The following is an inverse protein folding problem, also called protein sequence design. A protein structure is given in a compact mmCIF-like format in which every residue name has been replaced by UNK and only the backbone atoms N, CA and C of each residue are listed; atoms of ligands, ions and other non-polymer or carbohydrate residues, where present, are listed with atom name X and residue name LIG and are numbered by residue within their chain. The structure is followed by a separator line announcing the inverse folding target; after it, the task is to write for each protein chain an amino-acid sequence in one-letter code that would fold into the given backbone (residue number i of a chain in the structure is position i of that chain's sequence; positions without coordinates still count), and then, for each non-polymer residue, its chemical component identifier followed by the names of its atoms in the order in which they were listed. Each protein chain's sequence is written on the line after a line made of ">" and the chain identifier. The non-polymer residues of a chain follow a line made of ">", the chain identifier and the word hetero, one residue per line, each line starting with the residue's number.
data_IF_453518632318
#
_entry.id   IF_453518632318
#
_cell.length_a   1.000
_cell.length_b   1.000
_cell.length_c   1.000
_cell.angle_alpha   90.00
_cell.angle_beta   90.00
_cell.angle_gamma   90.00
#
_symmetry.space_group_name_H-M   'P 1'
#
loop_
_entity.id
_entity.type
_entity.pdbx_description
1 polymer ?
#
# COMPACT_ATOMS: atom_id res chain seq x y z
N UNK A 1 11.96 -26.32 5.23
CA UNK A 1 11.30 -26.04 6.26
C UNK A 1 10.71 -24.78 6.33
N UNK A 2 9.60 -25.01 4.70
CA UNK A 2 8.77 -23.83 4.72
C UNK A 2 7.09 -23.68 4.91
N UNK A 3 6.67 -23.82 5.99
CA UNK A 3 5.59 -24.52 6.50
C UNK A 3 4.83 -22.94 5.79
N UNK A 4 3.93 -23.36 4.93
CA UNK A 4 2.64 -22.15 4.96
C UNK A 4 2.72 -20.77 5.36
N UNK A 5 3.07 -19.53 4.59
CA UNK A 5 2.73 -18.38 5.11
C UNK A 5 1.65 -17.76 5.30
N UNK A 6 1.16 -17.77 7.08
CA UNK A 6 0.53 -16.89 7.75
C UNK A 6 -0.22 -16.01 6.85
N UNK A 7 -1.78 -15.83 7.06
CA UNK A 7 -2.35 -14.55 6.47
C UNK A 7 -1.77 -13.29 7.19
N UNK A 8 -1.29 -13.34 8.13
CA UNK A 8 -1.24 -11.94 9.24
C UNK A 8 0.49 -11.54 8.29
N UNK A 9 1.20 -12.23 7.99
CA UNK A 9 2.49 -12.15 7.51
C UNK A 9 2.68 -11.55 6.25
N UNK A 10 1.69 -11.62 5.05
CA UNK A 10 1.86 -11.02 4.29
C UNK A 10 0.51 -10.09 3.62
N UNK A 11 -0.29 -9.54 5.51
CA UNK A 11 -1.56 -8.82 5.47
C UNK A 11 -2.29 -8.92 4.62
N UNK A 12 -3.25 -10.08 4.57
CA UNK A 12 -4.01 -10.29 4.12
C UNK A 12 -5.28 -10.63 4.89
N UNK A 13 -6.28 -10.17 4.69
CA UNK A 13 -7.76 -10.74 5.32
C UNK A 13 -9.04 -11.54 4.30
N UNK A 14 -9.65 -11.65 5.20
CA UNK A 14 -10.56 -12.10 4.29
C UNK A 14 -11.30 -11.75 3.38
N UNK A 15 -11.60 -10.41 3.65
CA UNK A 15 -12.46 -9.56 3.05
C UNK A 15 -11.50 -8.70 2.16
N UNK A 16 -10.41 -8.96 2.07
CA UNK A 16 -9.60 -8.95 0.64
C UNK A 16 -10.00 -9.54 -0.20
N UNK A 17 -9.97 -11.11 0.27
CA UNK A 17 -9.75 -11.83 -0.86
C UNK A 17 -11.48 -11.91 -1.31
N UNK A 18 -12.36 -11.77 -0.53
CA UNK A 18 -13.05 -11.65 -1.30
C UNK A 18 -13.76 -10.25 -2.37
N UNK A 19 -13.20 -9.40 -1.94
CA UNK A 19 -13.51 -7.50 -2.66
C UNK A 19 -13.03 -8.18 -3.85
N UNK A 20 -11.19 -8.72 -3.82
CA UNK A 20 -10.31 -8.77 -4.76
C UNK A 20 -10.44 -10.37 -5.45
N UNK A 21 -10.92 -11.31 -5.38
CA UNK A 21 -10.91 -12.77 -5.84
C UNK A 21 -11.29 -12.92 -7.14
N UNK A 22 -12.75 -12.55 -7.30
CA UNK A 22 -13.15 -12.98 -8.59
C UNK A 22 -12.67 -11.76 -9.97
N UNK A 23 -11.82 -10.41 -9.75
CA UNK A 23 -11.31 -9.53 -10.10
C UNK A 23 -9.52 -10.55 -10.34
N UNK A 24 -8.80 -10.72 -9.51
CA UNK A 24 -7.32 -11.35 -9.30
C UNK A 24 -7.89 -12.43 -10.37
N UNK A 25 -8.93 -13.39 -9.93
CA UNK A 25 -8.89 -14.59 -10.72
C UNK A 25 -9.29 -14.62 -12.22
N UNK A 26 -10.15 -13.73 -12.18
CA UNK A 26 -10.45 -13.07 -13.85
C UNK A 26 -9.23 -12.74 -15.21
N UNK A 27 -8.66 -11.68 -14.48
CA UNK A 27 -8.09 -10.77 -15.16
C UNK A 27 -6.08 -11.38 -14.86
N UNK A 28 -5.81 -12.85 -14.19
CA UNK A 28 -4.96 -13.17 -13.85
C UNK A 28 -4.36 -14.39 -15.22
N UNK A 29 -2.93 -13.87 -15.73
CA UNK A 29 -2.75 -14.93 -17.16
C UNK A 29 -1.78 -16.02 -16.15
N UNK A 30 -1.95 -16.09 -15.26
CA UNK A 30 -1.06 -17.16 -14.66
C UNK A 30 -2.27 -18.45 -13.98
N UNK A 31 -3.33 -18.25 -13.97
CA UNK A 31 -4.25 -19.49 -14.07
C UNK A 31 -3.97 -20.64 -13.92
N UNK A 32 -4.34 -22.03 -13.09
CA UNK A 32 -3.81 -23.32 -13.78
C UNK A 32 -4.97 -23.94 -13.93
N UNK A 33 -5.15 -24.63 -15.36
CA UNK A 33 -6.27 -25.48 -15.62
C UNK A 33 -5.58 -26.88 -15.74
N UNK A 34 -7.12 -27.71 -15.97
CA UNK A 34 -7.24 -29.28 -15.66
C UNK A 34 -6.03 -30.02 -16.03
N UNK A 35 -5.82 -29.93 -17.15
CA UNK A 35 -4.41 -30.54 -17.85
C UNK A 35 -4.26 -30.20 -19.08
N UNK A 36 -3.03 -30.15 -19.74
CA UNK A 36 -2.51 -29.19 -21.04
C UNK A 36 -2.46 -27.77 -20.63
N UNK A 37 -2.49 -27.73 -19.42
CA UNK A 37 -1.71 -26.20 -18.71
C UNK A 37 -1.03 -25.60 -19.27
N UNK A 38 0.20 -24.99 -20.01
CA UNK A 38 1.32 -24.44 -20.01
C UNK A 38 1.81 -23.88 -19.17
N UNK A 39 1.06 -23.28 -18.31
CA UNK A 39 1.44 -23.03 -16.86
C UNK A 39 1.86 -23.96 -15.56
N UNK A 40 0.91 -25.21 -15.87
CA UNK A 40 0.87 -26.26 -15.31
C UNK A 40 2.21 -27.27 -15.25
N UNK A 41 2.62 -26.96 -16.76
CA UNK A 41 3.25 -28.14 -17.25
C UNK A 41 5.09 -27.07 -17.46
N UNK A 42 5.16 -25.90 -17.38
CA UNK A 42 6.35 -25.42 -17.06
C UNK A 42 6.62 -24.58 -19.05
N UNK A 43 5.71 -24.81 -19.76
CA UNK A 43 5.82 -24.21 -20.98
C UNK A 43 5.96 -23.30 -20.97
N UNK A 44 7.23 -22.38 -21.05
CA UNK A 44 7.66 -20.90 -20.85
C UNK A 44 7.16 -20.41 -22.47
N UNK A 45 7.66 -20.83 -23.59
CA UNK A 45 7.31 -21.02 -24.89
C UNK A 45 5.94 -20.84 -25.25
N UNK A 46 5.39 -21.56 -24.85
CA UNK A 46 3.79 -21.73 -25.12
C UNK A 46 2.86 -20.70 -24.17
N UNK A 47 3.41 -19.93 -23.03
CA UNK A 47 3.35 -19.05 -22.38
C UNK A 47 3.62 -17.62 -22.96
N UNK A 48 4.71 -17.31 -22.66
CA UNK A 48 5.11 -15.84 -23.48
C UNK A 48 4.43 -15.93 -25.48
N UNK A 49 3.86 -16.75 -25.93
CA UNK A 49 3.11 -16.66 -27.02
C UNK A 49 2.07 -16.61 -26.83
N UNK A 50 1.08 -17.02 -25.61
CA UNK A 50 -0.16 -16.49 -25.63
C UNK A 50 -0.61 -15.19 -24.93
N UNK A 51 0.42 -14.44 -24.22
CA UNK A 51 0.98 -13.36 -23.25
C UNK A 51 0.29 -12.34 -23.57
N UNK A 52 0.01 -11.89 -25.48
CA UNK A 52 -0.66 -10.77 -25.32
C UNK A 52 -2.41 -10.77 -25.00
N UNK A 53 -3.27 -11.62 -25.02
CA UNK A 53 -4.40 -12.14 -25.19
C UNK A 53 -5.28 -12.78 -23.82
N UNK A 54 -4.74 -12.95 -22.77
CA UNK A 54 -5.11 -13.35 -22.03
C UNK A 54 -5.06 -13.22 -20.23
N UNK A 55 -4.46 -11.48 -20.18
CA UNK A 55 -5.03 -11.43 -18.78
C UNK A 55 -3.35 -10.55 -18.35
N UNK A 56 -3.11 -10.30 -17.01
CA UNK A 56 -2.08 -9.78 -16.52
C UNK A 56 -1.45 -10.52 -15.29
N UNK A 57 -0.43 -10.12 -15.37
CA UNK A 57 1.05 -10.95 -14.53
C UNK A 57 0.53 -10.32 -12.99
N UNK A 58 0.69 -11.13 -12.11
CA UNK A 58 0.69 -10.98 -10.84
C UNK A 58 1.31 -9.73 -9.88
N UNK A 59 2.25 -9.24 -11.18
CA UNK A 59 3.00 -7.78 -10.45
C UNK A 59 2.20 -6.91 -11.33
N UNK A 60 1.59 -7.08 -12.41
CA UNK A 60 0.81 -6.34 -12.90
C UNK A 60 -0.70 -6.11 -12.36
N UNK A 61 -0.93 -7.06 -11.97
CA UNK A 61 -2.36 -6.64 -11.13
C UNK A 61 -2.03 -6.49 -9.61
N UNK A 62 -1.10 -6.33 -9.10
CA UNK A 62 -0.28 -6.19 -7.67
C UNK A 62 -0.64 -4.35 -8.22
N UNK A 63 0.36 -3.84 -9.38
CA UNK A 63 0.07 -2.28 -9.64
C UNK A 63 -1.38 -1.91 -9.33
N UNK A 64 -1.98 -2.14 -10.43
CA UNK A 64 -3.38 -2.21 -10.92
C UNK A 64 -4.38 -1.96 -9.42
N UNK A 65 -4.28 -2.92 -8.68
CA UNK A 65 -5.09 -3.48 -7.32
C UNK A 65 -4.61 -2.42 -6.30
N UNK A 66 -3.15 -1.87 -6.28
CA UNK A 66 -2.71 -1.12 -5.08
C UNK A 66 -2.36 -2.48 -4.30
N UNK A 67 -2.33 -3.67 -4.46
CA UNK A 67 -1.86 -5.00 -3.70
C UNK A 67 -0.50 -5.16 -3.82
N UNK A 68 0.34 -6.14 -3.14
CA UNK A 68 1.43 -6.57 -3.15
C UNK A 68 1.33 -7.30 -4.32
N UNK A 69 2.49 -8.31 -4.91
CA UNK A 69 2.62 -9.09 -5.58
C UNK A 69 2.45 -10.47 -4.54
N UNK A 70 3.26 -10.54 -3.57
CA UNK A 70 2.44 -11.72 -2.60
C UNK A 70 0.91 -11.87 -2.38
N UNK A 71 0.32 -10.80 -2.33
CA UNK A 71 -0.95 -10.84 -1.87
C UNK A 71 -2.23 -11.07 -3.07
N UNK A 72 -1.30 -10.48 -4.04
CA UNK A 72 -2.16 -11.03 -5.57
C UNK A 72 -1.88 -12.58 -5.77
N UNK A 73 -0.35 -12.96 -5.81
CA UNK A 73 -0.38 -14.42 -5.29
C UNK A 73 -1.06 -15.39 -4.84
N UNK A 74 -1.18 -15.13 -3.24
CA UNK A 74 -2.13 -15.47 -2.32
C UNK A 74 -3.78 -15.58 -2.64
N UNK A 75 -4.23 -14.16 -3.32
CA UNK A 75 -5.32 -14.46 -3.98
C UNK A 75 -5.78 -15.22 -4.89
N UNK A 76 -5.06 -14.88 -6.19
CA UNK A 76 -4.98 -16.34 -7.35
C UNK A 76 -4.99 -17.57 -6.46
N UNK A 77 -4.37 -18.55 -5.57
CA UNK A 77 -4.30 -19.32 -5.40
C UNK A 77 -5.34 -19.63 -4.64
N UNK A 78 -5.62 -18.76 -3.63
CA UNK A 78 -6.76 -19.20 -2.94
C UNK A 78 -8.34 -19.22 -4.18
N UNK A 79 -8.35 -18.50 -5.04
CA UNK A 79 -9.21 -18.69 -6.12
C UNK A 79 -9.39 -19.60 -6.90
N UNK A 80 -8.00 -20.19 -7.56
CA UNK A 80 -7.99 -21.29 -7.84
C UNK A 80 -8.23 -22.63 -7.21
N UNK A 81 -7.61 -22.76 -5.88
CA UNK A 81 -8.53 -23.48 -5.08
C UNK A 81 -9.56 -24.02 -4.72
N UNK A 82 -10.35 -22.58 -4.50
CA UNK A 82 -11.84 -22.72 -4.56
C UNK A 82 -12.56 -23.34 -6.20
N UNK A 83 -12.07 -22.70 -6.71
CA UNK A 83 -12.91 -23.10 -8.02
C UNK A 83 -12.35 -24.43 -9.16
N UNK A 84 -11.40 -24.91 -8.21
CA UNK A 84 -10.55 -25.66 -9.26
C UNK A 84 -10.48 -27.16 -7.84
N UNK A 85 -10.63 -26.94 -6.46
CA UNK A 85 -11.07 -27.88 -5.67
C UNK A 85 -9.55 -28.86 -5.33
N UNK A 86 -8.84 -28.37 -5.77
CA UNK A 86 -7.18 -28.26 -5.13
C UNK A 86 -6.38 -28.59 -3.99
N UNK A 87 -5.69 -29.40 -3.73
CA UNK A 87 -4.84 -29.57 -2.65
C UNK A 87 -3.36 -29.27 -2.55
N UNK A 88 -2.85 -28.27 -3.71
CA UNK A 88 -1.30 -28.43 -3.78
C UNK A 88 -1.07 -26.99 -3.66
N UNK A 89 -1.43 -26.68 -2.58
CA UNK A 89 -0.86 -24.48 -2.23
C UNK A 89 0.34 -24.55 -1.83
N UNK A 90 0.61 -25.91 -0.73
CA UNK A 90 2.22 -25.35 -0.59
C UNK A 90 3.28 -25.86 -1.33
N UNK A 91 2.92 -26.05 -2.99
CA UNK A 91 3.91 -26.14 -3.87
C UNK A 91 4.05 -24.59 -4.68
N UNK A 92 3.60 -23.53 -4.50
CA UNK A 92 3.22 -22.83 -5.55
C UNK A 92 3.63 -21.35 -4.82
N UNK A 93 3.74 -21.19 -3.36
CA UNK A 93 4.46 -19.91 -2.46
C UNK A 93 6.31 -20.05 -3.49
N UNK A 94 6.16 -21.18 -3.71
CA UNK A 94 7.90 -21.36 -3.97
C UNK A 94 7.93 -21.41 -5.57
N UNK A 95 6.90 -21.08 -6.18
CA UNK A 95 7.23 -21.05 -7.98
C UNK A 95 7.41 -20.05 -8.53
N UNK A 96 7.73 -19.05 -7.50
CA UNK A 96 7.78 -17.41 -8.28
C UNK A 96 7.88 -17.43 -9.00
N UNK A 97 7.01 -16.91 -10.29
CA UNK A 97 6.96 -17.11 -11.62
C UNK A 97 8.34 -17.32 -12.44
N UNK A 98 8.29 -18.17 -12.83
CA UNK A 98 9.09 -18.43 -14.17
C UNK A 98 10.38 -17.83 -14.37
N UNK A 99 11.22 -17.43 -13.38
CA UNK A 99 12.32 -17.68 -13.66
C UNK A 99 13.39 -17.93 -12.10
N UNK A 100 14.43 -18.79 -12.94
CA UNK A 100 15.08 -19.92 -11.76
C UNK A 100 15.28 -18.62 -10.46
N UNK A 101 15.08 -19.24 -9.39
CA UNK A 101 15.15 -19.14 -7.84
C UNK A 101 16.38 -18.20 -8.07
N UNK A 102 16.38 -16.46 -7.72
CA UNK A 102 17.34 -15.63 -7.39
C UNK A 102 17.77 -15.65 -6.26
N UNK A 103 18.19 -16.22 -5.74
CA UNK A 103 18.97 -16.11 -3.93
C UNK A 103 19.07 -14.22 -3.72
N UNK A 104 19.91 -13.95 -4.83
CA UNK A 104 19.83 -12.47 -4.99
C UNK A 104 19.00 -12.04 -4.63
N UNK A 105 17.87 -11.97 -4.98
CA UNK A 105 16.31 -11.39 -4.92
C UNK A 105 15.24 -11.88 -4.00
N UNK A 106 15.96 -12.96 -3.26
CA UNK A 106 14.74 -13.35 -2.17
C UNK A 106 15.16 -13.45 -0.85
N UNK A 107 14.06 -12.13 -0.38
CA UNK A 107 14.15 -11.69 0.85
C UNK A 107 13.76 -13.36 1.77
N UNK A 108 14.28 -13.48 2.84
CA UNK A 108 14.03 -14.13 3.68
C UNK A 108 12.61 -13.72 4.33
N UNK A 109 11.89 -14.65 4.80
CA UNK A 109 10.34 -14.27 5.49
C UNK A 109 10.29 -13.30 7.01
N UNK A 110 11.75 -13.89 7.84
CA UNK A 110 12.01 -13.04 9.50
C UNK A 110 12.48 -11.78 8.68
N UNK A 111 12.77 -11.58 7.29
CA UNK A 111 13.62 -10.18 6.89
C UNK A 111 12.54 -9.18 6.30
N UNK A 112 11.55 -10.33 5.49
CA UNK A 112 10.20 -9.68 5.02
C UNK A 112 9.41 -8.41 6.12
N UNK A 113 8.93 -7.75 5.67
CA UNK A 113 8.03 -6.34 6.51
C UNK A 113 7.18 -7.31 7.04
N UNK A 114 6.97 -7.08 8.86
CA UNK A 114 6.09 -7.52 9.48
C UNK A 114 4.35 -6.49 9.48
N UNK A 115 2.96 -6.97 9.27
CA UNK A 115 2.21 -5.85 9.47
C UNK A 115 2.03 -5.65 10.86
N UNK A 116 2.10 -4.61 12.08
CA UNK A 116 1.55 -4.43 12.92
C UNK A 116 -0.20 -5.42 13.38
N UNK A 117 -0.50 -6.03 13.92
CA UNK A 117 -1.54 -6.45 14.67
C UNK A 117 -2.89 -5.65 14.71
N UNK A 118 -2.78 -4.67 15.25
CA UNK A 118 -3.60 -3.50 15.03
C UNK A 118 -4.18 -3.00 13.38
N UNK A 119 -2.42 -3.11 12.16
CA UNK A 119 -2.76 -2.54 10.96
C UNK A 119 -3.53 -3.96 10.38
N UNK A 120 -3.32 -4.39 10.68
CA UNK A 120 -4.02 -5.74 9.92
C UNK A 120 -5.55 -6.12 10.50
N UNK A 121 -6.35 -5.35 11.71
CA UNK A 121 -7.52 -4.82 11.98
C UNK A 121 -8.02 -3.90 11.67
N UNK A 122 -7.38 -2.80 10.96
CA UNK A 122 -7.86 -2.05 10.24
C UNK A 122 -8.05 -2.51 8.57
N UNK A 123 -7.52 -3.41 8.10
CA UNK A 123 -7.44 -3.89 6.73
C UNK A 123 -9.03 -4.99 6.54
N UNK A 124 -9.41 -4.90 7.81
CA UNK A 124 -10.51 -5.60 7.71
C UNK A 124 -11.97 -4.41 7.68
N UNK A 125 -11.66 -3.52 7.76
CA UNK A 125 -12.17 -2.49 7.46
C UNK A 125 -12.92 -1.78 5.97
N UNK A 126 -11.29 -2.30 5.03
CA UNK A 126 -11.25 -2.51 3.52
C UNK A 126 -11.92 -3.43 2.59
N UNK A 127 -13.18 -3.37 3.68
CA UNK A 127 -14.56 -4.03 2.89
C UNK A 127 -15.38 -3.64 1.87
N UNK A 128 -15.14 -3.58 0.80
CA UNK A 128 -15.89 -3.21 -0.14
C UNK A 128 -16.94 -3.90 -1.14
N UNK A 129 -18.23 -4.29 -1.61
CA UNK A 129 -19.10 -5.19 -1.92
C UNK A 129 -17.91 -5.47 -3.32
N UNK A 130 -17.75 -6.88 -3.79
CA UNK A 130 -16.81 -7.29 -4.28
C UNK A 130 -17.98 -6.55 -5.79
N UNK A 131 -18.98 -6.63 -5.97
CA UNK A 131 -19.37 -6.18 -7.29
C UNK A 131 -18.93 -4.77 -8.01
N UNK A 132 -18.75 -4.01 -6.46
CA UNK A 132 -18.35 -2.21 -6.70
C UNK A 132 -17.29 -2.66 -7.15
N UNK A 133 -16.78 -3.54 -6.37
CA UNK A 133 -14.65 -2.95 -6.45
C UNK A 133 -14.53 -3.93 -7.85
N UNK A 134 -15.00 -4.87 -8.10
CA UNK A 134 -15.07 -5.50 -9.51
C UNK A 134 -15.68 -4.36 -10.80
N UNK A 135 -16.62 -3.77 -10.16
CA UNK A 135 -16.72 -3.25 -11.46
C UNK A 135 -15.63 -1.60 -11.66
N UNK A 136 -15.22 -0.80 -10.66
CA UNK A 136 -14.35 -0.28 -10.57
C UNK A 136 -12.83 -0.62 -10.97
N UNK A 137 -12.42 -1.43 -10.92
CA UNK A 137 -11.15 -2.51 -11.07
C UNK A 137 -11.22 -2.48 -12.81
N UNK A 138 -12.39 -2.87 -13.20
CA UNK A 138 -12.58 -3.28 -14.95
C UNK A 138 -12.73 -1.91 -15.53
N UNK A 139 -13.27 -1.11 -14.87
CA UNK A 139 -13.30 0.50 -15.37
C UNK A 139 -12.10 1.34 -15.79
N UNK A 140 -11.48 0.69 -14.56
CA UNK A 140 -9.92 1.54 -14.89
C UNK A 140 -9.86 3.20 -13.77
N UNK A 141 -11.34 2.87 -13.31
CA UNK A 141 -11.40 3.84 -12.02
C UNK A 141 -10.44 3.66 -10.63
N UNK A 142 -10.19 2.65 -10.30
CA UNK A 142 -9.29 1.96 -9.17
C UNK A 142 -8.18 1.07 -10.04
N UNK A 143 -6.68 2.48 -10.62
CA UNK A 143 -5.87 2.00 -11.34
C UNK A 143 -4.54 1.54 -10.40
N UNK A 144 -4.61 1.62 -9.05
CA UNK A 144 -3.83 1.33 -7.87
C UNK A 144 -2.66 2.58 -8.03
N UNK A 145 -3.30 3.67 -8.55
CA UNK A 145 -2.32 5.26 -8.38
C UNK A 145 -2.87 5.42 -6.80
N UNK A 146 -1.47 5.56 -6.45
CA UNK A 146 -1.55 6.39 -4.55
C UNK A 146 -1.51 7.93 -5.36
N UNK A 147 -1.94 8.55 -4.35
CA UNK A 147 -1.14 10.21 -3.98
C UNK A 147 0.13 10.52 -4.29
N UNK A 148 1.12 9.67 -4.00
CA UNK A 148 2.48 9.58 -4.26
C UNK A 148 2.71 9.45 -5.84
N UNK A 149 2.10 8.73 -6.39
CA UNK A 149 2.17 8.13 -7.93
C UNK A 149 2.31 9.54 -8.63
N UNK A 150 1.09 10.18 -8.33
CA UNK A 150 0.97 11.89 -9.22
C UNK A 150 2.28 12.79 -8.63
N UNK A 151 2.09 12.56 -7.56
CA UNK A 151 3.64 13.61 -7.20
C UNK A 151 4.99 13.04 -7.89
N UNK A 152 5.01 11.61 -8.53
CA UNK A 152 6.30 11.11 -8.29
C UNK A 152 6.01 11.80 -10.11
N UNK A 153 5.43 11.31 -10.73
CA UNK A 153 4.93 11.37 -12.04
C UNK A 153 5.15 13.29 -12.15
N UNK A 154 4.77 13.92 -11.86
CA UNK A 154 4.35 16.00 -12.18
C UNK A 154 6.10 16.10 -11.97
N UNK A 155 6.92 15.12 -10.61
CA UNK A 155 8.07 15.83 -10.46
C UNK A 155 9.36 15.33 -11.58
N UNK A 156 9.07 14.49 -12.44
CA UNK A 156 9.36 14.18 -13.55
C UNK A 156 9.02 14.79 -14.87
N UNK A 157 7.97 14.87 -15.11
CA UNK A 157 6.98 15.53 -16.51
C UNK A 157 7.55 16.72 -16.30
N UNK A 158 7.46 17.78 -15.20
CA UNK A 158 6.78 19.24 -15.15
C UNK A 158 8.21 19.77 -13.54
N UNK A 159 9.60 19.26 -13.87
CA UNK A 159 10.14 19.49 -12.48
C UNK A 159 9.81 20.90 -12.02
N UNK A 160 9.79 22.03 -12.63
CA UNK A 160 10.07 23.24 -12.53
C UNK A 160 8.59 24.17 -12.29
N UNK A 161 7.60 23.01 -12.52
CA UNK A 161 6.26 23.99 -12.01
C UNK A 161 6.00 24.03 -10.89
N UNK A 162 5.48 25.37 -10.48
CA UNK A 162 4.90 25.56 -9.36
C UNK A 162 3.60 24.48 -8.85
N UNK A 163 3.78 24.19 -8.02
CA UNK A 163 3.04 23.00 -7.28
C UNK A 163 1.93 23.78 -6.43
N UNK A 164 2.47 24.63 -5.51
CA UNK A 164 1.47 25.06 -4.37
C UNK A 164 2.44 26.64 -4.30
N UNK A 165 1.56 27.52 -3.68
CA UNK A 165 2.14 28.71 -2.99
C UNK A 165 1.09 29.39 -2.05
N UNK A 166 2.20 29.48 -1.32
CA UNK A 166 1.79 29.88 0.42
C UNK A 166 2.87 30.26 1.25
N UNK A 167 2.23 31.25 2.03
CA UNK A 167 3.13 32.07 2.99
C UNK A 167 4.09 33.11 2.42
N UNK A 168 3.88 33.37 1.02
CA UNK A 168 5.11 34.62 0.53
C UNK A 168 5.89 33.65 -0.09
N UNK A 169 6.00 32.06 -0.02
CA UNK A 169 6.92 31.29 -0.59
C UNK A 169 6.21 30.74 -1.89
N UNK A 170 6.71 30.09 -3.07
CA UNK A 170 6.52 28.83 -3.99
C UNK A 170 7.34 27.95 -3.84
N UNK A 171 6.97 26.87 -4.30
CA UNK A 171 7.77 25.76 -4.56
C UNK A 171 7.25 24.60 -5.09
N UNK A 172 8.15 24.05 -6.23
CA UNK A 172 8.39 23.47 -7.54
C UNK A 172 7.70 21.75 -6.90
N UNK A 173 6.99 20.81 -8.22
CA UNK A 173 6.92 19.55 -8.13
C UNK A 173 8.15 19.20 -7.38
N UNK A 174 9.39 19.20 -7.86
CA UNK A 174 10.32 18.29 -7.78
C UNK A 174 10.81 18.52 -6.29
N UNK A 175 10.77 19.90 -6.20
CA UNK A 175 11.60 20.57 -4.49
C UNK A 175 10.40 19.81 -3.53
N UNK A 176 9.04 20.16 -3.37
CA UNK A 176 7.55 18.88 -2.53
C UNK A 176 8.33 17.33 -2.72
N UNK A 177 8.60 17.03 -3.72
CA UNK A 177 8.72 15.55 -3.61
C UNK A 177 10.37 15.21 -2.43
N UNK A 178 11.03 15.79 -3.40
CA UNK A 178 12.36 15.93 -2.28
C UNK A 178 12.28 16.27 -0.88
N UNK A 179 11.67 17.40 -0.36
CA UNK A 179 11.29 17.63 0.74
C UNK A 179 10.51 16.46 1.20
N UNK A 180 9.42 15.86 0.95
CA UNK A 180 8.42 15.00 0.94
C UNK A 180 9.70 13.58 1.72
N UNK A 181 10.45 12.94 0.90
CA UNK A 181 11.11 11.95 1.19
C UNK A 181 12.11 12.06 1.91
N UNK A 182 12.77 13.30 2.02
CA UNK A 182 13.43 13.78 2.96
C UNK A 182 12.80 13.21 4.70
N UNK A 183 12.13 13.97 4.75
CA UNK A 183 10.85 13.42 6.00
C UNK A 183 10.86 12.37 6.05
N UNK A 184 10.14 11.37 5.41
CA UNK A 184 9.64 10.20 4.79
C UNK A 184 10.77 9.10 5.44
N UNK A 185 12.12 9.11 4.97
CA UNK A 185 13.43 8.78 5.81
C UNK A 185 14.02 9.13 7.56
N UNK A 186 13.51 9.89 7.48
CA UNK A 186 13.67 10.64 9.09
C UNK A 186 12.36 10.33 10.24
N UNK A 187 11.09 9.77 9.46
CA UNK A 187 10.12 9.40 10.39
C UNK A 187 10.28 7.77 10.70
N UNK A 188 11.06 7.19 9.24
CA UNK A 188 11.39 6.04 9.45
C UNK A 188 12.96 5.72 10.44
N UNK A 189 13.36 6.62 9.98
CA UNK A 189 14.66 6.38 11.41
C UNK A 189 14.43 6.60 12.68
N UNK A 190 13.32 7.21 12.72
CA UNK A 190 12.41 7.41 14.22
C UNK A 190 11.53 6.66 14.87
N UNK A 191 11.98 5.74 14.00
CA UNK A 191 10.92 3.87 14.25
C UNK A 191 9.52 4.33 13.90
N UNK A 192 8.77 4.92 13.24
CA UNK A 192 7.57 5.09 12.64
C UNK A 192 7.72 4.30 11.12
N UNK A 193 6.94 3.62 11.49
CA UNK A 193 6.64 1.92 10.50
C UNK A 193 5.48 2.10 9.54
N UNK A 194 5.37 1.54 8.83
CA UNK A 194 4.25 1.48 7.30
C UNK A 194 3.10 1.19 8.10
N UNK A 195 2.04 1.41 7.95
CA UNK A 195 0.83 1.20 8.81
C UNK A 195 0.34 2.08 9.63
N UNK A 196 1.65 2.89 10.59
CA UNK A 196 1.49 3.63 11.77
C UNK A 196 0.76 4.87 11.10
N UNK A 197 0.02 5.29 12.40
CA UNK A 197 -0.76 6.28 12.17
C UNK A 197 -0.38 7.81 12.53
N UNK A 198 0.43 9.02 11.54
CA UNK A 198 0.88 9.98 11.80
C UNK A 198 -0.04 11.01 11.73
N UNK A 199 -0.53 11.33 13.36
CA UNK A 199 -1.84 12.75 13.29
C UNK A 199 -0.69 13.88 12.57
N UNK A 200 -1.38 15.24 12.21
CA UNK A 200 -0.98 16.31 11.55
C UNK A 200 -1.86 17.07 12.09
N UNK A 201 -1.59 18.08 12.73
CA UNK A 201 -2.11 19.54 13.51
C UNK A 201 -1.15 21.31 12.82
N UNK A 202 -1.06 20.87 11.52
CA UNK A 202 -0.58 22.32 10.53
C UNK A 202 -1.52 23.03 10.11
N UNK A 203 -1.06 23.71 9.72
CA UNK A 203 -2.52 25.15 9.08
C UNK A 203 -1.98 25.08 7.51
N UNK A 204 -2.91 26.14 7.22
CA UNK A 204 -2.65 25.70 5.35
C UNK A 204 -1.50 26.47 4.81
N UNK A 205 -0.75 25.65 5.29
CA UNK A 205 0.94 25.83 4.40
C UNK A 205 1.65 25.06 3.49
N UNK A 206 2.64 25.05 3.43
CA UNK A 206 3.10 24.27 2.24
C UNK A 206 3.89 22.92 2.57
N UNK A 207 4.14 23.68 3.96
CA UNK A 207 4.56 22.00 5.02
C UNK A 207 3.63 21.09 5.50
N UNK A 208 2.18 21.84 5.17
CA UNK A 208 1.15 20.36 4.91
C UNK A 208 1.28 19.61 4.30
N UNK A 209 1.70 20.16 2.78
CA UNK A 209 1.42 19.22 2.09
C UNK A 209 3.37 18.02 1.39
N UNK A 210 3.79 18.84 2.58
CA UNK A 210 5.35 17.89 2.82
C UNK A 210 5.30 17.09 3.26
N UNK A 211 4.04 17.03 5.04
CA UNK A 211 3.92 15.93 5.71
C UNK A 211 2.95 14.71 5.17
N UNK A 212 2.03 15.45 4.29
CA UNK A 212 1.33 14.67 3.96
C UNK A 212 1.62 13.52 3.03
N UNK A 213 2.53 13.75 1.47
CA UNK A 213 3.12 13.48 0.82
C UNK A 213 4.34 12.65 1.70
N UNK A 214 4.97 12.61 2.79
CA UNK A 214 6.12 12.18 3.31
C UNK A 214 5.58 10.85 4.13
N UNK A 215 4.11 11.07 4.52
CA UNK A 215 3.34 9.92 5.26
C UNK A 215 3.00 8.85 4.26
N UNK A 216 2.74 9.43 3.22
CA UNK A 216 1.94 8.06 2.12
C UNK A 216 3.23 7.69 1.38
N UNK A 217 4.23 8.49 1.50
CA UNK A 217 5.62 7.64 0.86
C UNK A 217 6.30 7.11 1.54
N UNK A 218 6.28 6.33 3.06
CA UNK A 218 6.65 5.67 4.08
C UNK A 218 5.35 4.76 3.89
N UNK A 219 4.80 4.92 3.75
CA UNK A 219 3.80 4.03 3.49
C UNK A 219 2.48 3.97 5.32
N UNK A 220 2.50 5.27 6.02
CA UNK A 220 2.27 5.46 6.71
C UNK A 220 0.62 5.87 6.92
N UNK A 221 -0.35 6.59 7.72
CA UNK A 221 -1.88 6.81 7.76
C UNK A 221 -1.34 7.92 8.17
N UNK A 222 -2.06 8.62 7.47
CA UNK A 222 -2.44 10.36 8.02
C UNK A 222 -3.45 10.75 8.82
N UNK A 223 -3.50 11.00 9.85
CA UNK A 223 -4.50 11.72 10.92
C UNK A 223 -4.71 13.00 10.54
N UNK A 224 -5.61 13.58 10.20
CA UNK A 224 -5.58 15.27 9.97
C UNK A 224 -6.88 16.06 11.22
N UNK A 225 -5.69 16.80 12.16
CA UNK A 225 -6.38 17.18 13.35
C UNK A 225 -6.51 18.87 13.10
N UNK A 226 -8.22 19.18 13.13
CA UNK A 226 -8.48 20.64 13.26
C UNK A 226 -7.66 21.65 13.82
N UNK A 227 -7.49 22.35 13.40
CA UNK A 227 -6.33 23.86 14.21
C UNK A 227 -7.28 23.84 15.39
N UNK A 228 -8.66 24.86 15.63
CA UNK A 228 -9.12 24.69 16.69
C UNK A 228 -9.18 23.77 17.60
N UNK A 229 -8.79 22.56 17.33
CA UNK A 229 -8.78 21.82 18.66
C UNK A 229 -7.62 21.51 19.53
N UNK A 230 -7.90 21.61 20.64
CA UNK A 230 -6.90 21.43 22.07
C UNK A 230 -7.24 20.15 22.53
N UNK A 231 -6.58 20.22 23.78
CA UNK A 231 -6.18 18.90 24.71
C UNK A 231 -7.91 17.66 24.73
N UNK A 232 -8.51 18.50 25.38
CA UNK A 232 -9.76 17.96 25.12
C UNK A 232 -10.64 17.14 23.81
N UNK A 233 -10.33 17.75 22.85
CA UNK A 233 -11.06 17.15 21.56
C UNK A 233 -9.68 16.24 21.16
N UNK A 234 -8.83 16.66 20.91
CA UNK A 234 -7.17 15.68 20.38
C UNK A 234 -7.13 14.65 21.14
N UNK A 235 -7.23 14.44 22.36
CA UNK A 235 -6.91 13.02 23.02
C UNK A 235 -7.49 12.12 22.65
N UNK A 236 -8.84 12.05 22.57
CA UNK A 236 -10.01 10.58 22.29
C UNK A 236 -9.44 10.20 20.85
N UNK A 237 -9.18 11.04 20.31
CA UNK A 237 -9.31 11.11 18.85
C UNK A 237 -7.88 10.50 18.38
N UNK A 238 -6.61 11.18 19.16
CA UNK A 238 -5.35 10.36 19.06
C UNK A 238 -5.03 9.19 19.73
N UNK A 239 -6.09 8.72 20.80
CA UNK A 239 -6.48 7.20 21.22
C UNK A 239 -6.83 6.46 20.32
N UNK A 240 -8.29 6.93 19.76
CA UNK A 240 -8.73 6.47 18.94
C UNK A 240 -7.92 5.73 17.81
N UNK A 241 -7.46 6.71 17.07
CA UNK A 241 -6.96 6.49 15.71
C UNK A 241 -5.68 6.19 16.39
N UNK A 242 -4.95 5.08 17.33
CA UNK A 242 -3.76 4.65 17.75
C UNK A 242 -2.72 5.37 17.20
N UNK A 243 -2.94 7.03 17.26
CA UNK A 243 -1.56 7.69 16.78
C UNK A 243 -0.21 7.47 17.11
N UNK A 244 0.80 7.17 16.39
CA UNK A 244 1.97 6.59 17.02
C UNK A 244 3.21 7.98 17.00
N UNK A 245 2.62 8.93 15.98
CA UNK A 245 3.39 10.62 16.56
C UNK A 245 2.81 11.31 15.59
N UNK A 246 2.95 12.52 16.56
CA UNK A 246 2.11 13.98 15.94
C UNK A 246 2.89 14.86 15.29
N UNK A 247 2.64 15.74 14.23
CA UNK A 247 3.50 16.99 13.34
C UNK A 247 2.42 17.75 13.67
N UNK A 248 2.94 18.61 14.63
CA UNK A 248 2.17 20.15 14.27
C UNK A 248 3.20 21.41 14.66
N UNK A 249 2.54 22.59 14.47
CA UNK A 249 3.08 23.71 14.42
C UNK A 249 3.89 23.91 15.76
N UNK A 250 4.89 25.15 15.65
CA UNK A 250 5.87 25.03 16.68
C UNK A 250 4.83 25.85 17.78
N UNK A 251 5.34 25.71 18.68
CA UNK A 251 4.57 26.93 20.03
C UNK A 251 4.20 28.32 19.70
N UNK A 252 3.34 28.94 19.89
CA UNK A 252 2.61 30.44 19.98
C UNK A 252 2.17 31.04 21.08
N UNK A 253 2.44 32.03 21.12
CA UNK A 253 1.68 32.86 22.54
C UNK A 253 0.58 32.21 22.57
N UNK A 254 -0.69 32.17 21.46
CA UNK A 254 -2.00 31.13 21.90
C UNK A 254 -2.25 30.08 21.64
N UNK A 255 -0.70 29.21 21.80
CA UNK A 255 -1.42 27.94 21.92
C UNK A 255 0.01 27.32 21.55
N UNK A 256 0.50 26.17 22.42
CA UNK A 256 1.72 25.07 22.45
C UNK A 256 1.03 23.90 22.30
N UNK A 257 0.85 23.45 20.70
CA UNK A 257 0.37 22.56 20.43
C UNK A 257 1.26 21.25 20.85
N UNK A 258 3.09 21.60 21.17
CA UNK A 258 3.40 20.29 21.40
C UNK A 258 3.64 20.20 22.65
N UNK A 259 3.85 20.99 23.68
CA UNK A 259 3.34 20.67 24.57
C UNK A 259 1.97 20.21 25.32
N UNK A 260 1.27 20.46 24.62
CA UNK A 260 -0.37 20.20 24.86
C UNK A 260 -0.08 18.59 24.57
N UNK A 261 0.20 17.95 23.12
CA UNK A 261 0.37 16.50 22.93
C UNK A 261 1.27 15.73 23.70
N UNK A 262 2.57 16.42 24.51
CA UNK A 262 3.06 15.41 25.25
C UNK A 262 2.84 15.11 26.54
N UNK A 263 1.50 16.19 27.09
CA UNK A 263 1.05 15.95 27.92
C UNK A 263 -0.08 14.57 28.35
N UNK A 264 -0.31 13.97 26.89
CA UNK A 264 -1.78 12.88 26.62
C UNK A 264 -1.20 11.77 26.59
#
# INVERSE_FOLDING_TARGET
>A
MTRGLKRSQIGMSEEMIQTYGESVFEMSHNIQVRRGDAVRELDWEQIEATRADRGMSDAELARQFGLTQDQVTYIRTIMERRKFKRHNYHRLYDLGGGRRFRSDRFIPHAERFEFRAEAIELRKSLDFDPRIASKHLRMGNWNGDTVTDWLDKWSKETPDAIAAIGGGEEITFAQIRENALRLANSLLELGIRKGDVVAIQLPNQIEFMTVYFAVCMMGGVLSTMHMAYRAGEMEPLLKHGSAHAVICAPAADSYDAAAAMLDM
#
